data_IF_612326076720
#
_entry.id   IF_612326076720
#
_cell.length_a   1.000
_cell.length_b   1.000
_cell.length_c   1.000
_cell.angle_alpha   90.00
_cell.angle_beta   90.00
_cell.angle_gamma   90.00
#
_symmetry.space_group_name_H-M   'P 1'
#
loop_
_entity.id
_entity.type
_entity.pdbx_description
1 polymer ?
#
# COMPACT_ATOMS: atom_id res chain seq x y z
N UNK A 1 1.30 9.11 -23.77
CA UNK A 1 0.64 8.05 -23.34
C UNK A 1 2.01 7.34 -22.37
N UNK A 2 2.80 8.45 -21.81
CA UNK A 2 4.52 8.21 -21.47
C UNK A 2 5.24 8.79 -19.99
N UNK A 3 3.90 9.53 -19.37
CA UNK A 3 4.34 9.92 -17.97
C UNK A 3 4.07 9.14 -16.96
N UNK A 4 3.81 8.14 -16.73
CA UNK A 4 2.95 7.25 -15.42
C UNK A 4 4.26 6.32 -14.82
N UNK A 5 5.10 6.09 -15.57
CA UNK A 5 6.05 4.94 -15.32
C UNK A 5 7.33 5.47 -14.25
N UNK A 6 7.10 6.83 -13.72
CA UNK A 6 8.19 7.37 -12.79
C UNK A 6 7.55 7.28 -11.30
N UNK A 7 5.92 7.23 -11.38
CA UNK A 7 5.66 7.54 -9.88
C UNK A 7 5.63 6.18 -9.06
N UNK A 8 6.03 4.58 -9.52
CA UNK A 8 6.49 3.63 -8.92
C UNK A 8 7.55 3.69 -8.23
N UNK A 9 8.90 4.43 -8.04
CA UNK A 9 9.75 3.78 -7.66
C UNK A 9 9.89 4.30 -6.07
N UNK A 10 9.36 4.86 -5.77
CA UNK A 10 9.55 5.48 -4.37
C UNK A 10 8.85 4.29 -3.43
N UNK A 11 8.29 3.55 -3.45
CA UNK A 11 7.74 2.57 -2.55
C UNK A 11 8.50 1.53 -1.82
N UNK A 12 9.28 1.38 -2.28
CA UNK A 12 10.46 0.12 -1.62
C UNK A 12 11.39 0.75 -1.06
N UNK A 13 11.57 1.84 -0.54
CA UNK A 13 12.08 2.30 0.94
C UNK A 13 11.71 2.62 2.07
N UNK A 14 10.97 1.71 2.74
CA UNK A 14 11.13 1.89 4.65
C UNK A 14 12.25 3.04 4.59
N UNK A 15 11.66 3.91 6.14
CA UNK A 15 12.58 4.78 6.44
C UNK A 15 11.99 3.89 8.24
N UNK A 16 12.37 3.14 8.63
CA UNK A 16 12.57 2.92 9.75
C UNK A 16 13.06 1.30 10.88
N UNK A 17 14.24 1.81 10.51
CA UNK A 17 14.90 0.13 11.50
C UNK A 17 15.67 1.25 12.36
N UNK A 18 14.79 1.40 13.94
CA UNK A 18 15.11 1.58 15.36
C UNK A 18 14.22 1.17 16.22
N UNK A 19 15.01 0.21 16.64
CA UNK A 19 14.44 -0.74 17.76
C UNK A 19 14.64 -2.12 17.61
N UNK A 20 15.81 -2.89 17.60
CA UNK A 20 15.54 -4.62 18.09
C UNK A 20 17.11 -4.58 18.16
N UNK A 21 17.44 -4.33 19.87
CA UNK A 21 18.65 -4.50 20.06
C UNK A 21 18.34 -4.63 21.26
N UNK A 22 18.40 -6.26 21.53
CA UNK A 22 19.01 -6.79 22.92
C UNK A 22 18.87 -8.78 22.71
N UNK A 23 19.36 -9.63 22.82
CA UNK A 23 20.35 -9.83 24.06
C UNK A 23 21.43 -10.49 23.54
N UNK A 24 22.75 -10.24 23.70
CA UNK A 24 23.81 -11.66 24.26
C UNK A 24 24.97 -10.38 24.41
N UNK A 25 25.81 -10.19 24.96
CA UNK A 25 27.28 -10.44 25.82
C UNK A 25 27.77 -10.30 27.12
N UNK A 26 28.61 -10.34 27.73
CA UNK A 26 28.76 -10.10 29.16
C UNK A 26 29.50 -9.22 29.84
N UNK A 27 29.12 -8.62 30.74
CA UNK A 27 29.83 -8.03 31.52
C UNK A 27 31.43 -7.84 31.14
N UNK A 28 31.88 -6.47 31.47
CA UNK A 28 33.29 -5.56 32.05
C UNK A 28 33.26 -4.39 32.34
N UNK A 29 33.81 -4.26 34.10
CA UNK A 29 33.79 -3.00 34.71
C UNK A 29 34.61 -1.75 34.18
N UNK A 30 34.46 -1.07 34.10
CA UNK A 30 35.13 0.39 35.25
C UNK A 30 34.98 1.90 34.43
N UNK A 31 34.64 2.58 35.68
CA UNK A 31 35.61 4.13 35.86
C UNK A 31 34.69 5.20 34.95
N UNK A 32 34.55 6.58 35.07
CA UNK A 32 34.16 7.29 36.29
C UNK A 32 34.59 8.54 35.73
N UNK A 33 33.54 9.88 36.50
CA UNK A 33 33.41 10.99 36.19
C UNK A 33 32.46 11.47 35.39
N UNK A 34 31.70 12.45 35.38
CA UNK A 34 31.22 13.42 36.55
C UNK A 34 31.02 14.49 36.07
N UNK A 35 29.86 14.97 36.06
CA UNK A 35 29.71 16.57 36.43
C UNK A 35 28.33 16.80 36.75
N UNK A 36 28.16 17.39 38.50
CA UNK A 36 26.65 17.46 38.96
C UNK A 36 26.37 19.10 38.63
N UNK A 37 25.09 18.88 38.03
CA UNK A 37 24.22 20.43 39.11
C UNK A 37 23.03 19.49 39.82
N UNK A 38 23.17 20.24 40.67
CA UNK A 38 22.03 19.85 41.84
C UNK A 38 20.70 20.41 42.14
N UNK A 39 19.66 19.60 42.44
CA UNK A 39 18.47 19.76 43.45
C UNK A 39 17.13 20.61 43.32
N UNK A 40 15.96 20.18 42.74
CA UNK A 40 15.35 20.31 43.72
C UNK A 40 14.31 19.35 43.95
N UNK A 41 14.12 18.57 45.06
CA UNK A 41 13.32 17.61 45.38
C UNK A 41 11.91 18.41 45.95
N UNK A 42 10.49 17.78 45.53
CA UNK A 42 9.49 17.80 46.37
C UNK A 42 8.65 16.81 46.36
N UNK A 43 8.31 16.11 47.28
CA UNK A 43 7.48 15.46 47.69
C UNK A 43 6.20 14.23 47.46
N UNK A 44 6.96 13.16 47.31
CA UNK A 44 5.20 12.24 46.94
C UNK A 44 4.67 12.23 47.95
N UNK A 45 3.47 11.85 47.39
CA UNK A 45 1.82 11.33 48.43
C UNK A 45 1.42 11.19 47.05
N UNK A 46 0.54 9.63 47.45
CA UNK A 46 -0.50 8.60 46.65
C UNK A 46 -1.57 9.20 46.89
N UNK A 47 -2.48 9.17 45.94
CA UNK A 47 -3.92 8.88 45.87
C UNK A 47 -4.44 8.46 44.96
N UNK A 48 -4.92 7.25 45.04
CA UNK A 48 -6.11 6.35 44.84
C UNK A 48 -7.24 7.46 43.44
N UNK A 49 -6.77 6.12 42.48
CA UNK A 49 -7.81 5.79 41.26
C UNK A 49 -9.21 6.29 41.78
N UNK A 50 -9.71 6.93 40.90
CA UNK A 50 -11.10 7.19 40.52
C UNK A 50 -11.24 6.96 38.61
N UNK A 51 -12.10 5.47 38.61
CA UNK A 51 -12.50 5.15 37.30
C UNK A 51 -13.57 6.24 37.17
N UNK A 52 -13.92 7.32 35.84
CA UNK A 52 -14.21 7.91 35.83
C UNK A 52 -15.45 7.52 34.53
N UNK A 53 -16.71 6.64 35.37
CA UNK A 53 -18.17 6.16 33.94
C UNK A 53 -18.58 7.61 32.86
N UNK A 54 -18.50 7.13 32.01
CA UNK A 54 -19.19 8.00 30.57
C UNK A 54 -20.56 8.36 31.09
N UNK A 55 -20.94 8.96 31.71
CA UNK A 55 -22.62 9.32 31.38
C UNK A 55 -22.87 11.14 32.20
N UNK A 56 -22.09 11.20 31.39
CA UNK A 56 -23.03 13.04 31.67
C UNK A 56 -24.41 13.40 31.38
N UNK A 57 -25.11 13.34 32.34
CA UNK A 57 -26.65 13.91 32.20
C UNK A 57 -26.61 15.28 31.87
N UNK A 58 -27.50 15.77 30.73
CA UNK A 58 -27.91 17.09 30.19
C UNK A 58 -29.26 17.38 30.88
N UNK A 59 -29.49 17.59 31.61
CA UNK A 59 -30.60 17.97 32.44
C UNK A 59 -30.84 19.59 31.23
N UNK A 60 -32.12 19.15 30.37
CA UNK A 60 -32.99 20.21 29.47
C UNK A 60 -34.05 20.34 30.77
N UNK A 61 -34.10 21.68 31.09
CA UNK A 61 -35.61 21.97 31.88
C UNK A 61 -36.27 22.79 30.79
N UNK A 62 -38.11 21.91 30.64
CA UNK A 62 -38.68 22.20 29.74
C UNK A 62 -40.18 22.75 30.57
N UNK A 63 -40.62 23.97 30.98
CA UNK A 63 -41.66 24.00 32.08
C UNK A 63 -43.15 23.71 30.76
N UNK A 64 -43.56 22.80 31.66
CA UNK A 64 -45.34 22.82 32.06
C UNK A 64 -46.02 22.26 30.19
N UNK A 65 -46.74 21.44 30.35
CA UNK A 65 -47.52 21.14 29.33
C UNK A 65 -48.42 19.95 29.28
N UNK A 66 -49.08 18.55 29.69
CA UNK A 66 -50.09 17.69 29.81
C UNK A 66 -49.39 17.01 28.35
N UNK A 67 -49.06 15.58 28.68
CA UNK A 67 -50.20 14.29 27.99
C UNK A 67 -49.77 13.87 26.54
N UNK A 68 -47.91 13.18 26.61
CA UNK A 68 -48.40 12.61 25.50
C UNK A 68 -47.14 11.66 25.78
N UNK A 69 -46.90 9.91 25.04
CA UNK A 69 -45.72 9.15 25.26
C UNK A 69 -44.53 9.78 24.72
N UNK A 70 -43.72 10.05 24.84
CA UNK A 70 -42.35 10.08 24.04
C UNK A 70 -41.74 8.71 23.80
N UNK A 71 -41.65 8.45 22.71
CA UNK A 71 -41.00 7.53 22.25
C UNK A 71 -38.90 8.08 21.83
N UNK A 72 -38.61 7.05 23.17
CA UNK A 72 -37.47 7.29 22.68
C UNK A 72 -36.64 7.24 21.43
N UNK A 73 -36.51 8.28 20.65
CA UNK A 73 -35.93 8.12 19.60
C UNK A 73 -34.25 7.63 20.00
N UNK A 74 -33.84 6.74 20.00
CA UNK A 74 -32.58 6.09 20.28
C UNK A 74 -31.52 7.22 18.70
N UNK A 75 -31.31 7.89 19.07
CA UNK A 75 -30.11 8.49 18.19
C UNK A 75 -28.65 8.00 18.61
N UNK A 76 -28.69 7.35 17.45
CA UNK A 76 -27.00 6.60 17.22
C UNK A 76 -26.01 7.74 17.12
N UNK A 77 -25.59 7.63 18.18
CA UNK A 77 -24.00 8.64 18.24
C UNK A 77 -23.64 8.48 17.16
N UNK A 78 -23.62 8.82 15.78
CA UNK A 78 -22.25 8.64 14.63
C UNK A 78 -20.92 8.58 15.71
N UNK A 79 -20.11 7.86 15.52
CA UNK A 79 -19.23 7.92 15.27
C UNK A 79 -18.69 8.84 14.60
N UNK A 80 -17.49 9.85 15.36
CA UNK A 80 -16.91 10.58 14.78
C UNK A 80 -16.43 9.56 13.63
N UNK A 81 -16.60 10.21 12.38
CA UNK A 81 -15.91 10.03 11.14
C UNK A 81 -14.08 10.30 10.99
N UNK A 82 -13.52 9.36 10.80
CA UNK A 82 -11.72 9.53 10.85
C UNK A 82 -11.26 10.49 9.22
N UNK A 83 -13.07 10.71 8.50
CA UNK A 83 -12.73 11.26 7.45
C UNK A 83 -13.93 12.58 7.12
N UNK A 84 -13.90 13.44 6.70
CA UNK A 84 -14.68 14.47 6.03
C UNK A 84 -15.23 13.96 4.47
N UNK A 85 -16.33 13.36 4.35
CA UNK A 85 -16.41 12.75 2.83
C UNK A 85 -17.73 13.46 2.30
N UNK A 86 -17.19 14.11 0.80
CA UNK A 86 -17.72 14.50 0.02
C UNK A 86 -17.96 13.98 -1.79
N UNK A 87 -18.87 14.43 -2.22
CA UNK A 87 -18.73 13.85 -3.88
C UNK A 87 -17.70 13.99 -4.38
N UNK A 88 -16.51 14.46 -4.56
CA UNK A 88 -15.84 14.36 -5.25
C UNK A 88 -15.76 14.80 -6.89
N UNK A 89 -14.80 14.15 -7.55
CA UNK A 89 -14.76 14.44 -9.25
C UNK A 89 -14.71 13.22 -9.52
N UNK A 90 -15.16 13.37 -10.65
CA UNK A 90 -15.23 11.76 -11.52
C UNK A 90 -13.86 11.91 -12.17
N UNK A 91 -12.87 13.08 -12.39
CA UNK A 91 -11.64 12.96 -13.24
C UNK A 91 -10.65 13.54 -12.31
N UNK A 92 -9.08 13.58 -12.29
CA UNK A 92 -8.63 12.24 -13.05
C UNK A 92 -8.93 10.89 -12.28
N UNK A 93 -8.95 10.03 -12.66
CA UNK A 93 -8.87 8.45 -11.89
C UNK A 93 -7.93 8.05 -11.33
N UNK A 94 -8.33 7.32 -10.41
CA UNK A 94 -7.39 6.94 -9.31
C UNK A 94 -7.67 7.79 -8.18
N UNK A 95 -6.88 7.43 -6.90
CA UNK A 95 -6.82 8.45 -5.87
C UNK A 95 -5.87 9.36 -6.65
N UNK A 96 -6.00 10.87 -6.44
CA UNK A 96 -5.67 11.92 -6.36
C UNK A 96 -5.36 12.62 -5.12
N UNK A 97 -4.23 13.17 -4.73
CA UNK A 97 -4.37 14.07 -3.70
C UNK A 97 -4.62 15.36 -4.36
N UNK A 98 -5.62 16.11 -3.34
CA UNK A 98 -6.54 17.47 -3.40
C UNK A 98 -7.17 18.59 -2.44
N UNK A 99 -6.77 19.40 -2.15
CA UNK A 99 -7.76 20.42 -1.42
C UNK A 99 -7.30 19.85 0.46
N UNK A 100 -6.02 19.41 0.63
CA UNK A 100 -5.38 18.78 1.72
C UNK A 100 -6.12 17.53 2.34
N UNK A 101 -6.68 16.61 0.78
CA UNK A 101 -7.52 15.22 1.07
C UNK A 101 -7.20 14.64 0.05
N UNK A 102 -7.80 13.59 -1.00
CA UNK A 102 -7.88 12.51 -1.99
C UNK A 102 -8.98 12.41 -2.14
N UNK A 103 -8.78 12.81 -3.81
CA UNK A 103 -10.15 12.39 -4.67
C UNK A 103 -9.92 11.02 -4.99
N UNK A 104 -11.02 10.00 -5.12
CA UNK A 104 -10.73 9.04 -5.40
C UNK A 104 -11.75 8.52 -6.77
N UNK A 105 -11.78 8.48 -7.45
CA UNK A 105 -12.73 7.93 -9.05
C UNK A 105 -12.18 6.74 -9.89
N UNK A 106 -13.12 5.72 -9.86
CA UNK A 106 -12.68 4.50 -10.03
C UNK A 106 -14.04 4.30 -11.75
N UNK A 107 -13.82 3.63 -12.52
CA UNK A 107 -15.09 3.20 -13.44
C UNK A 107 -15.52 2.44 -13.38
N UNK A 108 -16.87 1.89 -13.75
CA UNK A 108 -17.70 0.41 -13.04
C UNK A 108 -19.13 0.60 -13.78
N UNK A 109 -18.91 0.45 -14.79
CA UNK A 109 -20.52 0.67 -15.50
C UNK A 109 -21.87 -0.34 -15.31
N UNK A 110 -21.20 -1.75 -14.68
CA UNK A 110 -22.39 -2.85 -14.18
C UNK A 110 -22.85 -2.79 -12.88
N UNK A 111 -21.69 -1.88 -12.45
CA UNK A 111 -21.67 -2.13 -10.57
C UNK A 111 -23.14 -1.63 -10.34
N UNK A 112 -24.01 -2.09 -9.06
CA UNK A 112 -25.50 -1.79 -8.72
C UNK A 112 -24.26 -0.68 -7.46
N UNK A 113 -23.32 -0.90 -7.06
CA UNK A 113 -22.58 0.01 -5.82
C UNK A 113 -21.52 -0.14 -5.61
N UNK A 114 -20.48 0.66 -5.19
CA UNK A 114 -19.38 0.92 -4.84
C UNK A 114 -19.14 1.06 -3.37
N UNK A 115 -17.65 0.90 -2.75
CA UNK A 115 -17.14 0.73 -1.57
C UNK A 115 -15.90 0.91 -1.54
N UNK A 116 -15.58 1.98 -0.90
CA UNK A 116 -14.15 2.70 -0.87
C UNK A 116 -14.09 1.85 0.35
N UNK A 117 -12.83 0.53 0.40
CA UNK A 117 -12.14 0.10 1.56
C UNK A 117 -10.92 0.85 2.16
N UNK A 118 -10.98 1.28 3.30
CA UNK A 118 -9.55 1.92 3.46
C UNK A 118 -8.81 0.92 5.12
N UNK A 119 -7.94 0.97 4.54
CA UNK A 119 -6.65 -0.86 5.32
C UNK A 119 -5.52 0.22 5.72
N UNK A 120 -5.91 0.21 7.25
CA UNK A 120 -4.26 1.05 7.35
C UNK A 120 -2.94 -0.04 7.42
N UNK A 121 -2.24 0.03 7.10
CA UNK A 121 -1.11 -0.84 6.28
C UNK A 121 -0.55 -2.04 7.51
N UNK A 122 -0.77 -2.15 9.17
CA UNK A 122 -1.04 -2.77 10.13
C UNK A 122 -1.83 -3.54 9.74
N UNK A 123 -3.08 -3.51 9.63
CA UNK A 123 -4.24 -4.22 9.31
C UNK A 123 -4.09 -4.95 7.92
N UNK A 124 -3.17 -4.74 6.74
CA UNK A 124 -3.68 -6.07 5.84
C UNK A 124 -3.19 -6.85 5.64
N UNK A 125 -2.09 -7.42 6.44
CA UNK A 125 -1.72 -8.75 6.79
C UNK A 125 -2.99 -9.86 7.24
N UNK A 126 -3.79 -9.13 8.56
CA UNK A 126 -5.13 -9.36 8.70
C UNK A 126 -6.29 -9.80 8.49
N UNK A 127 -5.95 -9.21 6.75
CA UNK A 127 -7.44 -9.13 5.79
C UNK A 127 -8.36 -7.90 6.34
N UNK A 128 -8.24 -7.08 7.26
CA UNK A 128 -8.80 -6.53 8.14
C UNK A 128 -9.13 -5.32 7.43
N UNK A 129 -10.40 -4.73 7.00
CA UNK A 129 -10.87 -3.64 6.47
C UNK A 129 -11.07 -2.07 7.72
N UNK A 130 -10.36 -1.33 7.81
CA UNK A 130 -10.10 -0.11 9.01
C UNK A 130 -11.42 0.79 8.81
N UNK A 131 -12.03 1.03 7.77
CA UNK A 131 -13.08 1.89 7.33
C UNK A 131 -13.56 1.67 5.96
N UNK A 132 -15.22 1.62 5.48
CA UNK A 132 -15.77 1.73 4.70
C UNK A 132 -16.49 2.36 4.73
N UNK A 133 -16.65 2.85 3.26
CA UNK A 133 -17.65 4.35 2.59
C UNK A 133 -18.11 4.06 1.78
N UNK A 134 -19.17 3.98 1.95
CA UNK A 134 -20.17 3.27 0.67
C UNK A 134 -20.56 4.36 -0.10
N UNK A 135 -20.29 4.15 -1.48
CA UNK A 135 -20.63 5.45 -2.63
C UNK A 135 -21.65 5.25 -3.00
N UNK A 136 -22.57 6.70 -2.96
CA UNK A 136 -24.27 6.85 -3.26
C UNK A 136 -24.24 6.95 -4.75
N UNK A 137 -24.86 6.00 -5.39
CA UNK A 137 -24.84 6.17 -6.67
C UNK A 137 -25.69 7.17 -7.22
N UNK A 138 -26.01 8.22 -6.68
CA UNK A 138 -26.90 9.34 -6.93
C UNK A 138 -25.80 10.38 -7.25
N UNK A 139 -25.41 10.69 -6.26
CA UNK A 139 -24.16 11.69 -6.02
C UNK A 139 -22.75 11.27 -5.98
N UNK A 140 -22.34 10.12 -6.05
CA UNK A 140 -20.68 9.64 -6.20
C UNK A 140 -20.51 9.01 -7.54
N UNK A 141 -21.13 8.88 -8.53
CA UNK A 141 -21.36 8.35 -9.68
C UNK A 141 -22.01 9.43 -10.82
N UNK A 142 -21.14 9.88 -11.83
CA UNK A 142 -21.62 10.60 -12.92
C UNK A 142 -21.24 9.86 -14.17
N UNK A 143 -22.21 9.39 -14.78
CA UNK A 143 -22.30 8.63 -15.97
C UNK A 143 -21.66 7.17 -15.51
N UNK A 144 -20.66 6.20 -16.05
CA UNK A 144 -20.27 5.54 -15.32
C UNK A 144 -18.69 5.18 -14.38
N UNK A 145 -18.29 6.88 -14.36
CA UNK A 145 -17.27 6.99 -12.79
C UNK A 145 -17.46 7.12 -11.42
N UNK A 146 -17.43 6.25 -10.57
CA UNK A 146 -17.51 6.31 -9.22
C UNK A 146 -16.58 7.50 -8.42
N UNK A 147 -16.78 7.56 -7.71
CA UNK A 147 -16.15 8.81 -7.03
C UNK A 147 -16.48 9.13 -5.62
N UNK A 148 -15.27 9.65 -5.08
CA UNK A 148 -15.74 10.23 -3.75
C UNK A 148 -14.58 11.14 -3.28
N UNK A 149 -14.53 12.23 -2.51
CA UNK A 149 -13.66 13.05 -1.51
C UNK A 149 -13.51 12.93 -0.40
N UNK A 150 -12.67 12.85 -0.21
CA UNK A 150 -12.14 12.45 1.75
C UNK A 150 -11.39 13.47 2.11
N UNK A 151 -11.37 14.39 3.08
CA UNK A 151 -10.26 15.12 3.83
C UNK A 151 -10.04 14.29 5.15
N UNK A 152 -8.91 14.08 5.29
CA UNK A 152 -8.32 13.63 6.74
C UNK A 152 -7.23 12.98 6.57
N UNK A 153 -6.75 12.68 7.05
CA UNK A 153 -5.10 11.65 7.30
C UNK A 153 -5.18 10.39 6.84
N UNK A 154 -3.79 10.79 6.26
CA UNK A 154 -4.21 8.86 5.18
C UNK A 154 -3.21 8.32 5.45
N UNK A 155 -1.75 8.79 6.30
CA UNK A 155 -0.36 8.07 6.93
C UNK A 155 -0.63 7.16 7.20
N UNK A 156 0.20 5.98 6.27
CA UNK A 156 0.25 4.45 6.19
C UNK A 156 -1.17 3.86 6.06
N UNK A 157 -1.76 4.26 5.33
CA UNK A 157 -3.30 3.92 4.65
C UNK A 157 -3.55 3.45 3.20
N UNK A 158 -3.91 2.61 3.20
CA UNK A 158 -3.98 1.47 1.71
C UNK A 158 -5.13 1.91 1.76
N UNK A 159 -6.15 1.74 0.65
CA UNK A 159 -7.25 1.41 -0.12
C UNK A 159 -7.20 0.60 -1.29
N UNK A 160 -8.43 0.27 -1.76
CA UNK A 160 -9.10 -0.78 -2.55
C UNK A 160 -10.95 -0.63 -2.78
N UNK A 161 -11.45 -1.26 -3.24
CA UNK A 161 -12.66 -1.37 -3.74
C UNK A 161 -13.33 -2.33 -3.55
N UNK A 162 -15.25 -2.59 -2.66
CA UNK A 162 -16.33 -3.83 -3.41
C UNK A 162 -16.86 -2.85 -4.15
N UNK A 163 -17.01 -3.86 -5.22
CA UNK A 163 -18.20 -3.47 -6.12
C UNK A 163 -19.34 -4.82 -6.28
N UNK A 164 -20.38 -4.66 -5.95
CA UNK A 164 -21.70 -4.98 -6.11
C UNK A 164 -22.22 -5.14 -7.35
N UNK A 165 -22.53 -5.89 -7.36
CA UNK A 165 -23.62 -6.14 -8.95
C UNK A 165 -24.10 -7.45 -9.71
N UNK A 166 -24.79 -7.96 -10.47
CA UNK A 166 -24.87 -9.28 -11.36
C UNK A 166 -24.05 -10.63 -10.88
N UNK A 167 -23.75 -11.40 -10.41
CA UNK A 167 -22.86 -12.28 -10.92
C UNK A 167 -23.76 -13.39 -11.79
N UNK A 168 -23.38 -13.44 -12.99
CA UNK A 168 -23.58 -14.46 -13.81
C UNK A 168 -22.42 -14.70 -14.85
N UNK A 169 -21.98 -15.74 -14.60
CA UNK A 169 -20.79 -15.92 -15.07
C UNK A 169 -21.03 -16.43 -17.26
N UNK A 170 -22.42 -17.00 -17.11
CA UNK A 170 -22.53 -17.19 -18.72
C UNK A 170 -22.98 -16.01 -19.55
N UNK A 171 -23.02 -14.36 -18.48
CA UNK A 171 -23.17 -13.81 -19.36
C UNK A 171 -21.89 -12.66 -19.19
N UNK A 172 -20.51 -13.08 -18.70
CA UNK A 172 -19.51 -12.54 -18.45
C UNK A 172 -19.48 -11.99 -17.32
N UNK A 173 -20.54 -11.65 -15.99
CA UNK A 173 -20.58 -11.10 -14.96
C UNK A 173 -20.19 -11.49 -14.17
N UNK A 174 -18.89 -10.98 -13.38
CA UNK A 174 -18.32 -11.65 -12.13
C UNK A 174 -18.27 -10.36 -10.52
N UNK A 175 -19.11 -9.98 -10.70
CA UNK A 175 -19.39 -8.87 -9.42
C UNK A 175 -19.28 -9.77 -8.33
N UNK A 176 -18.32 -9.62 -7.09
CA UNK A 176 -18.47 -10.07 -5.81
C UNK A 176 -17.86 -9.54 -5.11
N UNK A 177 -18.98 -9.00 -3.97
CA UNK A 177 -18.80 -7.71 -3.04
C UNK A 177 -18.26 -8.50 -1.94
N UNK A 178 -17.75 -9.85 -1.77
CA UNK A 178 -17.26 -10.23 -0.62
C UNK A 178 -15.19 -9.72 -1.07
N UNK A 179 -15.21 -9.71 -1.73
CA UNK A 179 -13.61 -9.43 -2.63
C UNK A 179 -13.14 -8.02 -2.38
N UNK A 180 -11.90 -7.55 -1.77
CA UNK A 180 -11.29 -5.64 -1.84
C UNK A 180 -10.72 -6.10 -3.51
N UNK A 181 -11.24 -5.52 -4.19
CA UNK A 181 -10.07 -4.96 -5.50
C UNK A 181 -9.01 -3.94 -5.50
N UNK A 182 -8.44 -4.00 -6.26
CA UNK A 182 -7.50 -3.16 -6.62
C UNK A 182 -8.13 -2.03 -7.65
N UNK A 183 -7.26 -0.92 -7.66
CA UNK A 183 -7.60 0.31 -8.44
C UNK A 183 -6.68 0.14 -9.49
N UNK A 184 -7.69 -0.10 -10.34
CA UNK A 184 -6.28 0.01 -12.08
C UNK A 184 -5.75 1.13 -12.55
N UNK A 185 -5.91 1.93 -11.94
CA UNK A 185 -5.24 3.19 -12.16
C UNK A 185 -3.97 3.46 -10.48
N UNK A 186 -3.81 2.36 -9.68
CA UNK A 186 -3.45 2.74 -8.01
C UNK A 186 -1.97 2.66 -9.06
N UNK A 187 -1.06 3.85 -7.81
CA UNK A 187 0.26 4.20 -8.12
C UNK A 187 1.37 3.50 -7.85
N UNK A 188 1.15 2.58 -6.64
CA UNK A 188 1.95 1.52 -5.96
C UNK A 188 0.97 0.33 -5.62
N UNK A 189 1.12 -0.54 -5.15
CA UNK A 189 0.43 -1.40 -4.47
C UNK A 189 1.31 -2.12 -3.66
N UNK A 190 0.85 -2.91 -2.44
CA UNK A 190 1.26 -3.35 -1.01
C UNK A 190 0.63 -4.73 -1.00
N UNK A 191 1.07 -5.73 -0.86
CA UNK A 191 1.11 -6.93 -0.90
C UNK A 191 2.17 -7.80 0.42
N UNK A 192 2.93 -7.94 -0.32
CA UNK A 192 3.85 -8.80 0.55
C UNK A 192 5.25 -8.09 0.84
N UNK A 193 6.05 -8.14 1.82
CA UNK A 193 7.35 -7.73 2.02
C UNK A 193 8.28 -7.62 1.15
N UNK A 194 8.74 -9.59 1.12
CA UNK A 194 9.70 -9.89 0.19
C UNK A 194 9.31 -10.62 -0.96
N UNK A 195 10.24 -10.74 -1.65
CA UNK A 195 9.94 -11.80 -3.26
C UNK A 195 9.80 -13.22 -3.19
N UNK A 196 9.29 -13.92 -3.45
CA UNK A 196 9.09 -15.03 -3.07
C UNK A 196 8.55 -16.11 -2.05
N UNK A 197 8.23 -15.10 -0.99
CA UNK A 197 7.24 -15.44 0.30
C UNK A 197 5.90 -15.72 0.17
N UNK A 198 5.11 -16.88 0.81
CA UNK A 198 4.39 -16.77 0.49
C UNK A 198 3.17 -15.82 1.65
N UNK A 199 2.07 -15.62 1.40
CA UNK A 199 0.74 -14.32 2.18
C UNK A 199 0.86 -15.80 3.46
N UNK A 200 0.35 -14.91 4.29
CA UNK A 200 -0.47 -15.37 5.67
C UNK A 200 -1.67 -16.76 5.46
N UNK A 201 -1.09 -17.73 6.18
CA UNK A 201 -1.41 -19.23 5.59
C UNK A 201 -1.77 -19.71 4.32
N UNK A 202 -0.20 -19.43 4.10
CA UNK A 202 0.56 -20.19 2.64
C UNK A 202 -0.50 -19.65 1.71
N UNK A 203 -0.81 -18.58 1.77
CA UNK A 203 -1.30 -18.03 0.56
C UNK A 203 -0.63 -17.11 -0.83
N UNK A 204 -0.73 -18.22 -2.17
CA UNK A 204 0.02 -17.08 -2.81
C UNK A 204 -0.64 -16.13 -4.03
N UNK A 205 -1.92 -15.76 -2.88
CA UNK A 205 -2.63 -14.13 -3.38
C UNK A 205 -3.37 -13.92 -2.14
N UNK A 206 -2.56 -13.52 -1.33
CA UNK A 206 -3.05 -12.63 0.22
C UNK A 206 -3.65 -11.30 -0.38
N UNK A 207 -4.74 -10.56 0.46
CA UNK A 207 -4.98 -9.18 0.09
C UNK A 207 -4.01 -8.46 -0.56
N UNK A 208 -4.41 -7.75 -1.72
CA UNK A 208 -3.63 -6.51 -1.84
C UNK A 208 -4.69 -4.86 -1.92
N UNK A 209 -3.66 -3.94 -1.74
CA UNK A 209 -4.32 -3.06 -1.60
C UNK A 209 -3.19 -1.96 -2.12
N UNK A 210 -4.14 -0.68 -2.62
CA UNK A 210 -3.41 0.37 -3.26
C UNK A 210 -2.77 1.30 -2.37
N UNK A 211 -1.87 1.93 -2.37
CA UNK A 211 -0.62 2.98 -1.60
C UNK A 211 -1.89 4.04 -1.87
N UNK A 212 -1.98 4.62 -0.83
CA UNK A 212 -2.86 5.89 -0.86
C UNK A 212 -1.61 7.52 -1.51
N UNK A 213 -1.66 8.53 -2.15
CA UNK A 213 -0.63 9.00 -2.84
C UNK A 213 -0.55 10.57 -1.99
N UNK A 214 0.81 11.15 -1.36
CA UNK A 214 0.89 11.73 -0.87
C UNK A 214 1.05 13.11 -1.54
N UNK A 215 0.88 14.46 -1.05
CA UNK A 215 1.20 15.48 -1.41
C UNK A 215 2.55 16.00 -1.46
N UNK A 216 3.31 15.33 -0.14
CA UNK A 216 4.66 15.76 0.00
C UNK A 216 5.76 14.35 -1.01
N UNK A 217 4.84 13.70 -1.44
CA UNK A 217 5.71 13.03 -2.60
C UNK A 217 6.19 13.09 -3.40
N UNK A 218 6.30 14.53 -3.85
CA UNK A 218 7.08 14.70 -5.11
C UNK A 218 8.67 14.47 -5.20
N UNK A 219 8.99 13.90 -6.34
CA UNK A 219 10.08 13.27 -6.66
C UNK A 219 10.99 14.71 -7.07
N UNK A 220 12.11 14.80 -6.55
CA UNK A 220 13.33 15.88 -7.08
C UNK A 220 14.05 15.35 -7.95
N UNK A 221 13.73 15.61 -9.03
CA UNK A 221 14.46 15.19 -10.79
C UNK A 221 15.90 15.59 -10.64
N UNK A 222 16.19 16.74 -9.72
CA UNK A 222 17.47 17.41 -10.26
C UNK A 222 17.67 17.62 -11.91
N UNK A 223 16.74 18.19 -12.58
CA UNK A 223 16.53 18.19 -13.77
C UNK A 223 16.32 17.52 -14.66
N UNK A 224 16.66 15.87 -14.60
CA UNK A 224 16.63 14.75 -15.39
C UNK A 224 15.37 15.15 -16.52
N UNK A 225 15.88 14.64 -17.60
CA UNK A 225 14.73 14.71 -18.76
C UNK A 225 15.70 13.42 -19.98
N UNK A 226 14.70 12.82 -20.49
CA UNK A 226 14.60 12.04 -21.64
C UNK A 226 15.39 12.43 -22.15
N UNK A 227 16.42 11.10 -22.91
CA UNK A 227 17.60 11.25 -23.49
C UNK A 227 17.08 11.76 -25.24
N UNK A 228 15.95 11.34 -25.32
CA UNK A 228 15.74 11.42 -26.76
C UNK A 228 16.36 10.85 -28.05
N UNK A 229 17.08 9.82 -27.71
CA UNK A 229 18.23 9.16 -28.99
C UNK A 229 17.41 8.67 -30.06
N UNK A 230 17.95 8.94 -30.83
CA UNK A 230 17.40 8.74 -32.52
C UNK A 230 17.36 7.28 -32.86
N UNK A 231 16.21 6.34 -33.26
CA UNK A 231 16.23 4.71 -32.90
C UNK A 231 17.60 3.94 -33.89
N UNK A 232 17.72 4.89 -34.91
CA UNK A 232 18.94 4.00 -35.46
C UNK A 232 20.20 3.97 -34.52
N UNK A 233 20.54 5.13 -33.27
CA UNK A 233 21.13 5.28 -32.84
C UNK A 233 22.10 4.07 -31.44
N UNK A 234 20.40 3.76 -31.23
CA UNK A 234 20.39 2.80 -30.22
C UNK A 234 21.42 1.59 -30.35
N UNK A 235 22.00 1.20 -28.83
CA UNK A 235 22.49 -0.33 -28.63
C UNK A 235 21.84 -0.69 -27.58
N UNK A 236 20.63 -1.45 -27.38
CA UNK A 236 19.68 -2.46 -26.63
C UNK A 236 20.34 -2.91 -25.76
N UNK A 237 20.43 -3.45 -24.56
CA UNK A 237 20.64 -4.49 -23.45
C UNK A 237 19.27 -4.77 -22.65
N UNK A 238 18.60 -5.93 -23.03
CA UNK A 238 17.62 -6.99 -22.82
C UNK A 238 17.75 -7.24 -21.22
N UNK A 239 17.48 -6.23 -19.95
CA UNK A 239 17.95 -7.04 -18.88
C UNK A 239 16.19 -7.40 -17.90
N UNK A 240 16.47 -8.54 -17.02
CA UNK A 240 15.51 -8.83 -15.83
C UNK A 240 16.18 -7.86 -14.53
N UNK A 241 15.76 -7.25 -13.99
CA UNK A 241 16.03 -6.14 -13.09
C UNK A 241 16.75 -7.21 -11.51
N UNK A 242 15.99 -8.14 -11.48
CA UNK A 242 16.42 -8.70 -10.12
C UNK A 242 17.42 -9.84 -10.88
N UNK A 243 17.43 -10.78 -12.03
CA UNK A 243 18.30 -11.80 -12.61
C UNK A 243 19.87 -10.48 -12.89
N UNK A 244 19.76 -9.76 -12.95
CA UNK A 244 21.13 -8.76 -13.16
C UNK A 244 21.86 -8.72 -11.79
N UNK A 245 21.53 -8.06 -10.66
CA UNK A 245 22.45 -8.54 -9.37
C UNK A 245 22.00 -9.71 -8.49
N UNK A 246 21.08 -9.83 -9.05
CA UNK A 246 20.71 -11.13 -7.55
C UNK A 246 21.92 -12.27 -7.17
N UNK A 247 22.80 -12.38 -7.91
CA UNK A 247 23.85 -13.44 -7.98
C UNK A 247 24.93 -12.53 -6.58
N UNK A 248 25.55 -13.25 -6.19
CA UNK A 248 26.73 -13.24 -5.06
C UNK A 248 27.64 -11.99 -5.92
N UNK A 249 28.09 -13.17 -6.90
CA UNK A 249 29.33 -12.24 -7.69
C UNK A 249 28.74 -10.94 -7.96
N UNK A 250 27.83 -10.38 -7.98
CA UNK A 250 27.73 -8.86 -8.19
C UNK A 250 28.34 -7.78 -7.42
N UNK A 251 28.07 -8.14 -6.12
CA UNK A 251 28.38 -7.38 -5.08
C UNK A 251 27.94 -6.21 -4.75
N UNK A 252 26.54 -5.83 -5.23
CA UNK A 252 26.14 -5.31 -4.79
C UNK A 252 25.22 -4.95 -3.30
N UNK A 253 25.04 -3.73 -2.79
CA UNK A 253 24.34 -3.82 -1.58
C UNK A 253 22.98 -4.53 -1.71
N UNK A 254 22.07 -4.12 -2.65
CA UNK A 254 20.56 -4.39 -2.88
C UNK A 254 20.34 -5.73 -3.60
N UNK A 255 21.12 -6.67 -4.09
CA UNK A 255 20.78 -7.93 -4.22
C UNK A 255 19.35 -8.11 -5.28
N UNK A 256 19.20 -8.03 -6.72
CA UNK A 256 18.12 -8.47 -7.41
C UNK A 256 17.08 -7.15 -6.93
N UNK A 257 17.60 -5.71 -7.05
CA UNK A 257 16.28 -4.59 -6.57
C UNK A 257 16.68 -3.58 -7.64
N UNK A 258 15.96 -2.30 -7.92
CA UNK A 258 16.25 -1.39 -8.72
C UNK A 258 17.95 -0.67 -7.89
N UNK A 259 17.90 -0.58 -6.54
CA UNK A 259 18.83 0.05 -6.56
C UNK A 259 20.64 -0.68 -6.68
N UNK A 260 20.01 -2.23 -6.69
CA UNK A 260 21.01 -3.15 -6.85
C UNK A 260 21.70 -2.95 -8.58
N UNK A 261 20.65 -2.37 -9.27
CA UNK A 261 20.80 -2.22 -10.99
C UNK A 261 21.18 -0.86 -11.22
N UNK A 262 21.10 0.32 -9.87
CA UNK A 262 22.06 1.55 -10.10
C UNK A 262 23.48 1.39 -9.73
N UNK A 263 23.51 0.26 -8.39
CA UNK A 263 25.14 0.37 -8.63
C UNK A 263 25.99 -0.35 -9.59
N UNK A 264 25.22 -1.44 -10.48
CA UNK A 264 25.84 -1.57 -11.80
C UNK A 264 25.72 -0.75 -13.02
N UNK A 265 25.31 0.15 -13.26
CA UNK A 265 25.03 1.01 -14.34
C UNK A 265 26.35 1.72 -15.11
N UNK A 266 27.74 1.79 -14.71
CA UNK A 266 29.16 2.19 -14.89
C UNK A 266 29.26 0.80 -15.87
N UNK A 267 29.05 -0.60 -15.65
CA UNK A 267 29.35 -1.76 -16.81
C UNK A 267 29.01 -1.64 -17.45
N UNK A 268 27.74 -1.46 -17.64
CA UNK A 268 26.55 -1.25 -18.69
C UNK A 268 26.86 -0.04 -19.78
N UNK A 269 27.93 1.22 -18.70
CA UNK A 269 28.26 2.37 -19.82
C UNK A 269 29.56 1.74 -20.57
N UNK A 270 30.27 0.74 -19.69
CA UNK A 270 31.41 0.45 -20.15
C UNK A 270 31.62 -0.54 -21.45
N UNK A 271 30.17 -1.25 -21.21
CA UNK A 271 29.76 -1.68 -22.32
C UNK A 271 29.96 -1.53 -23.68
N UNK A 272 29.31 -0.48 -23.90
CA UNK A 272 28.88 0.87 -24.43
C UNK A 272 27.29 0.51 -25.01
N UNK A 273 26.40 0.02 -24.06
CA UNK A 273 24.93 0.42 -24.26
C UNK A 273 24.70 1.44 -23.95
N UNK A 274 23.53 1.98 -24.80
CA UNK A 274 23.06 3.72 -24.44
C UNK A 274 21.23 3.25 -24.18
N UNK A 275 20.73 2.14 -24.30
CA UNK A 275 19.18 1.86 -23.82
C UNK A 275 19.24 0.64 -23.43
N UNK A 276 18.98 0.82 -22.11
CA UNK A 276 18.23 -0.34 -21.19
C UNK A 276 16.87 -1.05 -21.37
N UNK A 277 16.48 -2.33 -21.80
CA UNK A 277 15.41 -2.43 -21.90
C UNK A 277 14.78 -3.24 -20.57
N UNK A 278 13.91 -2.83 -20.12
CA UNK A 278 13.49 -3.71 -18.82
C UNK A 278 12.44 -4.85 -18.69
N UNK A 279 12.58 -6.24 -18.76
CA UNK A 279 11.72 -7.62 -18.55
C UNK A 279 10.52 -6.52 -17.38
N UNK A 280 9.48 -7.44 -17.86
CA UNK A 280 8.37 -6.46 -17.02
C UNK A 280 8.50 -6.11 -15.60
N UNK A 281 8.16 -4.23 -15.73
CA UNK A 281 8.76 -3.94 -14.29
C UNK A 281 7.23 -3.71 -13.57
N UNK A 282 6.44 -3.59 -14.07
CA UNK A 282 4.93 -3.65 -13.63
C UNK A 282 4.34 -4.45 -12.52
N UNK A 283 3.66 -4.41 -11.08
CA UNK A 283 3.19 -4.96 -10.49
C UNK A 283 3.23 -6.18 -11.09
N UNK A 284 3.60 -7.67 -10.73
CA UNK A 284 3.11 -8.96 -10.99
C UNK A 284 3.13 -9.97 -9.63
N UNK A 285 2.60 -11.21 -9.59
CA UNK A 285 2.56 -12.33 -9.14
C UNK A 285 4.10 -13.23 -9.22
N UNK A 286 4.84 -13.24 -8.52
CA UNK A 286 5.94 -13.78 -8.87
C UNK A 286 5.47 -15.85 -8.70
N UNK A 287 4.61 -15.50 -7.60
CA UNK A 287 4.30 -17.04 -7.19
C UNK A 287 3.04 -17.30 -7.49
N UNK A 288 2.06 -16.58 -8.51
CA UNK A 288 1.20 -17.07 -9.48
C UNK A 288 0.71 -18.74 -9.74
N UNK A 289 1.89 -19.11 -10.26
CA UNK A 289 2.47 -20.41 -10.42
C UNK A 289 2.79 -21.49 -9.16
N UNK A 290 2.69 -20.87 -8.18
CA UNK A 290 3.27 -21.77 -7.17
C UNK A 290 2.16 -23.19 -7.16
N UNK A 291 2.69 -23.90 -7.03
CA UNK A 291 1.92 -25.16 -7.23
C UNK A 291 2.36 -25.96 -6.45
N UNK A 292 1.77 -27.55 -5.63
CA UNK A 292 2.43 -28.39 -4.55
C UNK A 292 2.38 -29.28 -5.73
N UNK A 293 3.18 -30.21 -6.31
CA UNK A 293 2.95 -31.47 -6.76
C UNK A 293 3.13 -32.78 -5.93
N UNK A 294 1.82 -33.02 -5.63
CA UNK A 294 2.01 -34.07 -4.54
C UNK A 294 1.96 -35.39 -5.94
N UNK A 295 2.72 -35.50 -6.57
CA UNK A 295 3.48 -36.64 -7.21
C UNK A 295 4.95 -37.05 -7.12
N UNK A 296 5.53 -35.43 -6.60
CA UNK A 296 7.17 -35.58 -6.53
C UNK A 296 7.05 -34.99 -4.87
N UNK A 297 5.73 -34.82 -4.25
CA UNK A 297 6.56 -34.58 -2.62
C UNK A 297 7.06 -32.96 -2.81
N UNK A 298 6.99 -32.35 -3.85
CA UNK A 298 7.51 -30.95 -3.87
C UNK A 298 6.96 -30.24 -3.99
N UNK A 299 6.97 -28.27 -4.31
CA UNK A 299 6.31 -27.34 -4.59
C UNK A 299 7.08 -26.79 -5.99
N UNK A 300 6.44 -26.57 -6.60
CA UNK A 300 7.06 -26.31 -8.46
C UNK A 300 6.36 -24.86 -8.02
N UNK A 301 8.15 -24.04 -8.00
CA UNK A 301 8.01 -22.31 -8.53
C UNK A 301 8.56 -22.65 -9.90
N UNK A 302 7.46 -22.43 -11.17
CA UNK A 302 8.10 -22.48 -12.42
C UNK A 302 8.71 -20.85 -12.26
N UNK A 303 10.18 -21.23 -11.68
CA UNK A 303 11.30 -20.42 -12.49
C UNK A 303 10.95 -20.13 -14.01
N UNK A 304 10.97 -19.31 -14.64
CA UNK A 304 11.73 -18.61 -15.65
C UNK A 304 12.75 -19.13 -16.14
N UNK A 305 13.23 -20.38 -16.23
CA UNK A 305 14.57 -20.38 -16.75
C UNK A 305 14.66 -20.38 -17.89
N UNK A 306 14.99 -19.27 -18.35
CA UNK A 306 15.66 -18.84 -19.74
C UNK A 306 16.64 -19.71 -20.04
N UNK A 307 15.91 -20.84 -20.65
CA UNK A 307 17.02 -21.53 -21.26
C UNK A 307 18.89 -21.35 -21.70
N UNK A 308 19.67 -21.44 -20.72
CA UNK A 308 20.62 -21.28 -21.55
C UNK A 308 20.89 -22.16 -21.79
N UNK A 309 21.10 -22.47 -23.11
CA UNK A 309 21.74 -23.68 -24.77
C UNK A 309 22.13 -24.64 -23.71
N UNK A 310 21.73 -26.05 -24.15
CA UNK A 310 21.93 -27.15 -23.98
C UNK A 310 23.11 -27.16 -25.41
N UNK A 311 25.00 -27.29 -24.92
CA UNK A 311 25.53 -27.46 -25.57
C UNK A 311 25.40 -29.20 -26.06
N UNK A 312 25.52 -29.10 -27.58
CA UNK A 312 25.54 -30.40 -28.35
C UNK A 312 26.86 -30.91 -27.83
N UNK A 313 26.26 -32.35 -27.71
CA UNK A 313 28.18 -33.35 -27.34
C UNK A 313 28.20 -33.59 -29.03
N UNK A 314 29.82 -33.25 -28.96
CA UNK A 314 30.43 -34.34 -30.41
C UNK A 314 31.47 -35.64 -29.93
#
# INVERSE_FOLDING_TARGET
MEMTLCHQWRSFCFPNLSNVCNNNCPNNTSHCFGFLKAKKRRRCTSELDKKSSPFSAVYVESSAGVGGETAAAVVERRKSRRYQVSEGHPSPLGATPRDGGVNFAIYSSNAVSATLCLIALSDLPEEKVTEEISLDPFTNRSGDVWHVFLKGDFKDMLYGYKFDGKFSPEEGHYFDSSRILLDPYGKAVVSRGEFGVLGNEDSCWPQMACMIPNFEDEFDWEGDLPLKYSQRDLIIYEMHVRGFTQHESSKTQFPGTYLGAVEKLDHLKELGVNCIELMPCHEFNELEYYSYNSVLGNYKIFHIRLMKNMNCPG
#
